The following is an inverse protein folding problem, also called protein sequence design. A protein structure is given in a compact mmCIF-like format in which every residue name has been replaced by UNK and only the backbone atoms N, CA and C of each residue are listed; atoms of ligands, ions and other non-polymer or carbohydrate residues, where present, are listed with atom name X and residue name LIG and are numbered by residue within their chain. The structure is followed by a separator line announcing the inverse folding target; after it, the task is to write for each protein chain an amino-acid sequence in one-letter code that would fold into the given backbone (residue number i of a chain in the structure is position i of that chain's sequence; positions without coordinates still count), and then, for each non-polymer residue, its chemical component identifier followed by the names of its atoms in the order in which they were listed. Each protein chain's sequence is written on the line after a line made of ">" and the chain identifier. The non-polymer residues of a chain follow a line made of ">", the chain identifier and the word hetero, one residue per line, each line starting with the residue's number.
data_IF_957768298048
#
_entry.id   IF_957768298048
#
_cell.length_a   1.000
_cell.length_b   1.000
_cell.length_c   1.000
_cell.angle_alpha   90.00
_cell.angle_beta   90.00
_cell.angle_gamma   90.00
#
_symmetry.space_group_name_H-M   'P 1'
#
loop_
_entity.id
_entity.type
_entity.pdbx_description
1 polymer ?
#
# COMPACT_ATOMS: atom_id res chain seq x y z
N UNK A 1 2.04 1.48 9.34
CA UNK A 1 2.59 3.33 9.51
C UNK A 1 3.78 3.14 10.72
N UNK A 2 4.58 3.52 10.57
CA UNK A 2 5.65 3.89 11.53
C UNK A 2 5.78 5.66 12.30
N UNK A 3 5.70 5.52 13.24
CA UNK A 3 6.26 6.93 13.96
C UNK A 3 7.80 7.00 13.85
N UNK A 4 8.31 8.38 13.79
CA UNK A 4 9.20 8.70 14.31
C UNK A 4 10.04 10.01 14.42
N UNK A 5 10.93 9.91 15.27
CA UNK A 5 11.53 11.40 15.71
C UNK A 5 12.12 12.25 14.58
N UNK A 6 12.09 13.48 14.10
CA UNK A 6 12.57 14.22 13.35
C UNK A 6 12.28 15.68 13.45
N UNK A 7 13.64 15.71 13.79
CA UNK A 7 13.67 17.64 14.07
C UNK A 7 13.32 17.57 15.37
N UNK A 8 13.14 17.02 16.49
CA UNK A 8 12.45 17.42 17.70
C UNK A 8 11.07 17.14 17.48
N UNK A 9 10.48 16.69 16.41
CA UNK A 9 8.79 16.26 16.27
C UNK A 9 8.59 14.85 15.47
N UNK A 10 7.49 14.37 16.29
CA UNK A 10 6.79 12.97 15.91
C UNK A 10 6.41 13.22 14.43
N UNK A 11 6.44 12.67 13.29
CA UNK A 11 6.11 12.13 12.10
C UNK A 11 5.89 10.50 11.93
N UNK A 12 4.71 10.62 11.10
CA UNK A 12 4.54 8.99 10.44
C UNK A 12 5.25 9.17 9.17
N UNK A 13 5.96 7.56 9.26
CA UNK A 13 6.12 7.14 7.81
C UNK A 13 4.67 6.46 7.41
N UNK A 14 4.53 6.34 6.20
CA UNK A 14 3.66 5.43 5.67
C UNK A 14 4.67 4.37 5.18
N UNK A 15 4.11 2.94 5.08
CA UNK A 15 4.39 1.91 4.72
C UNK A 15 2.90 0.92 3.85
N UNK A 16 3.25 0.32 3.20
CA UNK A 16 2.01 -0.76 2.48
C UNK A 16 2.75 -1.86 1.75
N UNK A 17 2.27 -2.96 1.94
CA UNK A 17 3.08 -3.87 1.56
C UNK A 17 1.73 -4.91 1.08
N UNK A 18 1.72 -6.08 -0.28
CA UNK A 18 0.92 -6.50 -0.53
C UNK A 18 1.14 -7.45 -1.81
N UNK A 19 0.41 -8.18 -2.26
CA UNK A 19 0.49 -9.31 -3.50
C UNK A 19 -1.04 -9.14 -3.94
N UNK A 20 -0.94 -9.71 -5.31
CA UNK A 20 -2.14 -9.93 -5.84
C UNK A 20 -1.98 -11.13 -7.40
N UNK A 21 -2.94 -11.64 -7.63
CA UNK A 21 -3.90 -12.08 -7.09
C UNK A 21 -3.90 -12.72 -5.89
N UNK A 22 -4.98 -12.89 -4.96
CA UNK A 22 -5.21 -13.67 -3.78
C UNK A 22 -3.99 -15.24 -4.25
N UNK A 23 -5.08 -15.86 -5.06
CA UNK A 23 -5.21 -17.32 -5.14
C UNK A 23 -4.34 -17.79 -6.26
N UNK A 24 -3.56 -16.94 -6.98
CA UNK A 24 -2.61 -17.38 -7.80
C UNK A 24 -1.55 -15.85 -8.18
N UNK A 25 -0.63 -15.64 -6.75
CA UNK A 25 0.09 -14.36 -6.97
C UNK A 25 0.93 -13.66 -7.80
N UNK A 26 1.14 -13.20 -8.68
CA UNK A 26 1.70 -12.59 -9.88
C UNK A 26 2.76 -11.01 -9.67
N UNK A 27 2.45 -10.42 -8.73
CA UNK A 27 2.91 -9.24 -8.27
C UNK A 27 3.23 -9.07 -6.54
N UNK A 28 3.83 -8.86 -5.87
CA UNK A 28 4.26 -8.10 -5.16
C UNK A 28 4.71 -7.03 -4.78
N UNK A 29 3.88 -5.89 -3.93
CA UNK A 29 4.61 -4.54 -4.23
C UNK A 29 5.21 -4.48 -2.64
N UNK A 30 5.96 -3.34 -1.99
CA UNK A 30 6.31 -2.78 -1.42
C UNK A 30 6.43 -1.13 -1.38
N UNK A 31 5.61 -0.34 -0.91
CA UNK A 31 5.83 1.06 -0.57
C UNK A 31 5.99 1.99 0.43
N UNK A 32 7.27 2.44 0.47
CA UNK A 32 7.59 3.31 1.81
C UNK A 32 7.30 5.27 1.20
N UNK A 33 6.90 5.73 2.08
CA UNK A 33 6.79 6.93 1.72
C UNK A 33 7.35 7.77 3.23
N UNK A 34 8.61 8.00 3.22
CA UNK A 34 9.12 9.02 4.38
C UNK A 34 8.41 10.15 4.41
N UNK A 35 7.69 10.12 6.14
CA UNK A 35 7.02 11.33 6.61
C UNK A 35 6.06 11.59 5.88
N UNK A 36 5.11 10.21 5.47
CA UNK A 36 3.69 10.26 4.27
C UNK A 36 2.38 9.94 4.89
N UNK A 37 2.62 9.75 6.55
CA UNK A 37 1.29 9.70 7.75
C UNK A 37 1.04 8.41 7.56
N UNK A 38 -0.17 7.89 7.59
CA UNK A 38 -0.94 6.62 7.36
C UNK A 38 -0.17 5.61 6.19
N UNK A 39 -0.37 4.47 6.71
CA UNK A 39 -0.25 3.76 5.50
C UNK A 39 -1.38 3.04 4.59
N UNK A 40 -2.27 3.48 5.18
CA UNK A 40 -3.81 2.49 3.99
C UNK A 40 -4.19 4.18 3.47
N UNK A 41 -3.79 5.15 3.69
CA UNK A 41 -4.29 6.64 3.05
C UNK A 41 -3.05 6.94 2.09
N UNK A 42 -2.04 6.66 2.44
CA UNK A 42 -0.72 7.14 1.28
C UNK A 42 -0.31 6.01 0.50
N UNK A 43 0.05 5.12 1.02
CA UNK A 43 1.15 3.77 0.28
C UNK A 43 0.06 3.02 -0.12
N UNK A 44 -0.99 2.94 0.26
CA UNK A 44 -2.33 1.87 -0.04
C UNK A 44 -2.88 2.42 -1.30
N UNK A 45 -3.11 3.78 -1.74
CA UNK A 45 -3.49 3.68 -3.26
C UNK A 45 -2.72 3.77 -4.32
N UNK A 46 -0.99 3.93 -4.17
CA UNK A 46 0.07 3.46 -4.65
C UNK A 46 0.23 2.38 -5.24
N UNK A 47 0.06 1.59 -4.27
CA UNK A 47 0.11 0.48 -4.30
C UNK A 47 -1.19 -0.78 -5.01
N UNK A 48 -1.87 0.09 -5.24
CA UNK A 48 -3.13 -0.42 -5.71
C UNK A 48 -3.28 0.09 -7.18
N UNK A 49 -2.51 1.10 -7.50
CA UNK A 49 -2.30 1.77 -8.90
C UNK A 49 -1.23 0.57 -9.62
N UNK A 50 -0.41 0.09 -9.30
CA UNK A 50 1.00 -0.40 -9.13
C UNK A 50 0.18 -1.78 -9.93
N UNK A 51 -0.26 -2.50 -8.93
CA UNK A 51 -0.97 -3.53 -9.28
C UNK A 51 -2.11 -3.79 -10.16
N UNK A 52 -2.89 -2.90 -10.26
CA UNK A 52 -3.94 -2.44 -11.76
C UNK A 52 -3.00 -2.51 -13.04
N UNK A 53 -1.71 -1.69 -12.66
CA UNK A 53 -1.26 -1.26 -14.18
C UNK A 53 -0.03 -3.00 -14.43
N UNK A 54 -0.11 -3.34 -13.32
CA UNK A 54 0.68 -4.62 -13.82
C UNK A 54 -0.19 -5.54 -14.48
N UNK A 55 -1.75 -5.83 -13.49
CA UNK A 55 -2.41 -6.86 -13.51
C UNK A 55 -3.03 -6.47 -15.31
N UNK A 56 -2.88 -5.12 -15.49
CA UNK A 56 -4.35 -4.74 -16.53
C UNK A 56 -5.78 -4.43 -16.60
N UNK A 57 -5.75 -4.64 -15.14
CA UNK A 57 -7.29 -4.21 -14.77
C UNK A 57 -7.44 -2.56 -14.35
N UNK A 58 -8.35 -2.46 -14.37
CA UNK A 58 -8.97 -0.85 -14.05
C UNK A 58 -8.78 -0.86 -12.58
N UNK A 59 -8.44 -0.01 -12.25
CA UNK A 59 -8.12 0.60 -10.63
C UNK A 59 -9.24 0.80 -10.07
N UNK A 60 -10.33 0.69 -10.49
CA UNK A 60 -11.63 0.52 -9.73
C UNK A 60 -12.17 -0.96 -9.02
N UNK A 61 -11.60 -1.68 -10.32
CA UNK A 61 -11.92 -3.27 -10.75
C UNK A 61 -10.95 -4.21 -9.12
N UNK A 62 -9.94 -3.55 -9.04
CA UNK A 62 -9.00 -3.86 -7.72
C UNK A 62 -9.77 -4.68 -6.27
N UNK A 63 -10.25 -5.38 -6.43
CA UNK A 63 -11.37 -5.95 -5.24
C UNK A 63 -9.98 -6.11 -4.41
N UNK A 64 -10.56 -5.18 -3.06
CA UNK A 64 -9.70 -5.32 -1.85
C UNK A 64 -10.18 -6.52 -0.73
N UNK A 65 -9.90 -7.70 -1.15
CA UNK A 65 -10.44 -9.09 -0.23
C UNK A 65 -10.83 -8.78 1.17
N UNK A 66 -12.05 -8.48 1.46
CA UNK A 66 -12.12 -8.54 2.89
C UNK A 66 -11.19 -9.54 3.13
N UNK A 67 -9.92 -9.29 4.80
CA UNK A 67 -9.21 -10.11 5.43
C UNK A 67 -10.96 -10.78 6.26
N UNK A 68 -11.07 -11.94 5.88
CA UNK A 68 -12.36 -12.92 6.41
C UNK A 68 -11.39 -13.20 8.01
N UNK A 69 -11.45 -12.49 8.52
CA UNK A 69 -10.83 -12.48 10.12
C UNK A 69 -11.95 -13.16 11.50
#
# INVERSE_FOLDING_TARGET
>A
TAEVARKGRKVDNAWFIGFAPVENPRIAVCVFIETGGHGGEAAAPIARKIIAAHLGVKVDEVQVGRADD
#
